data_IF_037661437853
#
_entry.id   IF_037661437853
#
_cell.length_a   1.000
_cell.length_b   1.000
_cell.length_c   1.000
_cell.angle_alpha   90.00
_cell.angle_beta   90.00
_cell.angle_gamma   90.00
#
_symmetry.space_group_name_H-M   'P 1'
#
loop_
_entity.id
_entity.type
_entity.pdbx_description
1 polymer ?
#
# COMPACT_ATOMS: atom_id res chain seq x y z
N UNK A 1 -23.41 10.84 18.94
CA UNK A 1 -22.15 11.37 17.96
C UNK A 1 -21.38 10.66 17.39
N UNK A 2 -20.64 10.80 16.69
CA UNK A 2 -20.01 9.98 15.45
C UNK A 2 -18.68 10.31 15.52
N UNK A 3 -17.61 10.06 15.72
CA UNK A 3 -16.24 10.09 15.11
C UNK A 3 -15.47 9.17 13.94
N UNK A 4 -15.45 9.84 12.78
CA UNK A 4 -15.05 8.98 11.99
C UNK A 4 -13.71 9.19 11.29
N UNK A 5 -12.85 8.28 11.58
CA UNK A 5 -11.30 8.67 10.67
C UNK A 5 -11.26 8.03 9.60
N UNK A 6 -11.08 8.65 8.21
CA UNK A 6 -10.42 8.05 6.95
C UNK A 6 -9.08 8.06 7.57
N UNK A 7 -8.44 6.85 7.01
CA UNK A 7 -6.90 6.50 6.55
C UNK A 7 -7.09 7.20 5.20
N UNK A 8 -6.71 8.09 5.03
CA UNK A 8 -6.76 9.00 3.87
C UNK A 8 -5.85 7.98 3.04
N UNK A 9 -5.82 7.28 2.02
CA UNK A 9 -5.27 6.48 0.90
C UNK A 9 -3.45 6.99 0.70
N UNK A 10 -2.75 6.09 1.62
CA UNK A 10 -1.36 6.54 1.03
C UNK A 10 -0.93 5.93 0.26
N UNK A 11 -1.41 6.07 -1.02
CA UNK A 11 -0.13 5.67 -2.12
C UNK A 11 1.18 5.60 -1.23
N UNK A 12 1.84 4.46 -0.90
CA UNK A 12 3.18 4.46 -0.64
C UNK A 12 3.81 4.57 -2.15
N UNK A 13 4.36 5.78 -2.46
CA UNK A 13 5.13 6.46 -2.97
C UNK A 13 5.87 6.27 -2.93
N UNK A 14 6.80 5.12 -3.56
CA UNK A 14 8.48 4.66 -3.32
C UNK A 14 8.78 5.99 -3.72
N UNK A 15 8.88 7.21 -2.83
CA UNK A 15 9.50 8.41 -2.91
C UNK A 15 10.18 8.63 -1.77
N UNK A 16 11.08 7.37 -1.42
CA UNK A 16 11.82 7.21 -0.78
C UNK A 16 13.37 6.81 -1.77
N UNK A 17 12.97 7.89 -3.01
CA UNK A 17 13.89 8.56 -3.65
C UNK A 17 14.35 9.52 -3.77
N UNK A 18 13.80 10.72 -2.59
CA UNK A 18 14.21 11.91 -1.96
C UNK A 18 15.20 11.63 -1.82
N UNK A 19 16.60 11.85 -2.25
CA UNK A 19 17.91 12.66 -2.08
C UNK A 19 18.46 12.16 -1.15
N UNK A 20 18.86 11.41 -0.55
CA UNK A 20 20.05 11.42 0.29
C UNK A 20 21.56 11.36 -0.93
N UNK A 21 21.35 12.71 -1.55
CA UNK A 21 22.86 12.98 -1.93
C UNK A 21 22.96 13.27 -1.03
N UNK A 22 23.91 12.43 0.29
CA UNK A 22 25.08 12.76 0.45
C UNK A 22 26.12 12.66 -0.62
N UNK A 23 26.10 14.61 -0.73
CA UNK A 23 27.36 15.03 -1.12
C UNK A 23 28.21 14.35 -0.33
N UNK A 24 28.94 12.97 -0.95
CA UNK A 24 30.39 12.44 -0.52
C UNK A 24 30.73 13.40 -1.09
N UNK A 25 31.11 14.70 -0.34
CA UNK A 25 32.56 15.18 -0.43
C UNK A 25 33.58 14.04 -0.50
N UNK A 26 34.27 13.57 -1.46
CA UNK A 26 34.96 12.71 -1.57
C UNK A 26 36.28 13.24 -0.39
N UNK A 27 36.44 13.24 0.39
CA UNK A 27 38.19 14.13 0.33
C UNK A 27 38.88 14.09 -0.33
N UNK A 28 39.29 14.99 -1.05
CA UNK A 28 40.73 14.67 -1.75
C UNK A 28 41.50 14.00 -0.78
N UNK A 29 41.82 13.14 -0.53
CA UNK A 29 43.14 12.28 -0.17
C UNK A 29 43.57 12.87 -1.10
N UNK A 30 44.72 13.30 -1.07
CA UNK A 30 45.88 14.01 -1.87
C UNK A 30 46.49 12.86 -1.17
N UNK A 31 46.26 11.05 -1.46
CA UNK A 31 47.20 10.01 -1.26
C UNK A 31 48.44 9.94 -1.54
N UNK A 32 49.24 9.76 -0.56
CA UNK A 32 50.74 9.78 -1.09
C UNK A 32 50.77 8.94 -2.13
N UNK A 33 50.99 9.23 -3.69
CA UNK A 33 51.43 8.00 -4.31
C UNK A 33 52.29 7.11 -4.27
N UNK A 34 52.44 5.58 -4.37
CA UNK A 34 53.47 4.94 -3.44
C UNK A 34 55.03 5.28 -4.60
N UNK A 35 54.07 5.45 -5.44
CA UNK A 35 55.52 6.05 -7.01
C UNK A 35 55.88 7.18 -6.12
N UNK A 36 55.47 8.01 -6.06
CA UNK A 36 56.06 9.68 -5.32
C UNK A 36 57.06 9.30 -3.85
N UNK A 37 56.27 8.16 -2.95
CA UNK A 37 56.98 7.56 -1.89
C UNK A 37 58.59 7.00 -2.30
N UNK A 38 58.51 6.26 -3.07
CA UNK A 38 59.63 5.95 -3.42
C UNK A 38 60.76 6.48 -4.05
N UNK A 39 60.07 7.75 -5.00
CA UNK A 39 60.71 8.67 -5.83
C UNK A 39 62.07 10.01 -4.73
N UNK A 40 61.09 10.07 -3.47
CA UNK A 40 61.28 11.13 -2.23
C UNK A 40 62.81 9.88 -1.41
N UNK A 41 62.27 8.83 -1.31
CA UNK A 41 63.24 8.05 -1.10
C UNK A 41 64.51 7.91 -1.69
N UNK A 42 64.61 7.45 -3.16
CA UNK A 42 65.32 7.38 -3.83
C UNK A 42 66.64 9.08 -3.40
N UNK A 43 65.55 9.92 -3.82
CA UNK A 43 66.37 11.76 -3.88
C UNK A 43 67.05 11.81 -2.23
N UNK A 44 66.59 10.81 -0.79
CA UNK A 44 67.11 11.10 0.37
C UNK A 44 66.72 12.42 0.85
N UNK A 45 65.16 12.78 0.00
CA UNK A 45 64.26 13.65 0.65
C UNK A 45 63.71 12.94 1.99
N UNK A 46 63.20 11.93 2.40
CA UNK A 46 62.57 11.18 3.37
C UNK A 46 63.43 10.06 3.81
N UNK A 47 63.99 10.16 5.25
CA UNK A 47 64.42 8.98 6.05
C UNK A 47 63.91 7.46 6.21
N UNK A 48 64.72 6.79 6.27
CA UNK A 48 63.74 5.37 6.05
C UNK A 48 62.91 5.09 7.41
N UNK A 49 63.58 5.71 8.39
CA UNK A 49 62.21 5.23 8.99
C UNK A 49 60.82 6.21 9.20
N UNK A 50 60.63 7.57 8.16
CA UNK A 50 59.70 8.50 7.76
C UNK A 50 59.36 7.19 6.50
N UNK A 51 59.80 6.95 5.67
CA UNK A 51 59.51 5.89 4.55
C UNK A 51 58.36 4.83 5.12
N UNK A 52 59.43 4.59 6.14
CA UNK A 52 58.34 3.02 6.71
C UNK A 52 56.68 3.61 7.20
N UNK A 53 56.79 4.87 7.98
CA UNK A 53 55.83 5.22 8.59
C UNK A 53 54.83 5.53 7.77
N UNK A 54 55.13 6.06 6.14
CA UNK A 54 54.21 6.94 5.44
C UNK A 54 53.63 5.31 4.60
N UNK A 55 54.72 4.56 4.02
CA UNK A 55 54.07 3.20 3.72
C UNK A 55 53.17 2.52 4.47
N UNK A 56 52.90 2.31 6.02
CA UNK A 56 51.87 2.02 6.68
C UNK A 56 50.75 2.87 6.23
N UNK A 57 50.44 3.82 6.79
CA UNK A 57 49.78 5.22 6.39
C UNK A 57 49.16 4.84 4.95
N UNK A 58 49.74 4.72 4.26
CA UNK A 58 48.90 4.50 2.59
C UNK A 58 48.82 3.13 2.54
N UNK A 59 49.29 2.35 3.57
CA UNK A 59 48.72 0.90 3.18
C UNK A 59 47.34 0.93 4.31
N UNK A 60 46.54 1.77 5.41
CA UNK A 60 46.03 1.40 6.35
C UNK A 60 44.77 2.66 5.33
N UNK A 61 44.96 3.48 4.74
CA UNK A 61 44.44 4.28 3.99
C UNK A 61 43.59 3.57 2.51
N UNK A 62 44.55 2.63 2.10
CA UNK A 62 44.12 1.59 0.99
C UNK A 62 42.80 0.91 1.66
N UNK A 63 43.67 -0.03 2.53
CA UNK A 63 42.38 -1.19 3.31
C UNK A 63 41.23 -0.10 3.79
N UNK A 64 41.13 0.89 4.43
CA UNK A 64 39.92 1.35 4.56
C UNK A 64 39.24 2.01 3.40
N UNK A 65 39.80 2.22 2.70
CA UNK A 65 38.86 2.92 1.06
C UNK A 65 38.57 1.59 0.44
N UNK A 66 39.41 0.50 0.74
CA UNK A 66 38.65 -0.81 -0.32
C UNK A 66 37.53 -1.81 0.88
N UNK A 67 37.74 -1.38 2.12
CA UNK A 67 36.23 -1.64 2.94
C UNK A 67 35.18 -1.21 3.31
N UNK A 68 35.79 0.24 2.65
CA UNK A 68 34.16 1.42 2.44
C UNK A 68 33.70 1.18 1.10
N UNK A 69 34.77 0.86 0.01
CA UNK A 69 34.14 0.52 -1.31
C UNK A 69 33.25 -1.16 -0.78
N UNK A 70 33.86 -1.87 -0.32
CA UNK A 70 33.29 -3.13 -0.07
C UNK A 70 31.94 -2.93 0.66
N UNK A 71 31.85 -2.05 1.18
CA UNK A 71 30.64 -1.89 1.87
C UNK A 71 29.58 -0.73 1.77
N UNK A 72 30.08 0.01 0.35
CA UNK A 72 29.13 1.04 -0.53
C UNK A 72 27.55 -0.37 -1.07
N UNK A 73 26.52 -0.08 -0.84
CA UNK A 73 25.77 -0.39 -1.24
C UNK A 73 25.95 -0.52 -2.90
N UNK A 74 25.88 -1.45 -3.67
CA UNK A 74 26.09 -1.69 -5.14
C UNK A 74 25.02 -0.88 -5.63
N UNK A 75 25.03 -0.17 -7.21
CA UNK A 75 23.89 0.19 -7.50
C UNK A 75 22.98 -0.77 -8.06
N UNK A 76 23.66 -1.90 -8.23
CA UNK A 76 23.01 -2.88 -9.04
C UNK A 76 22.21 -3.60 -8.12
N UNK A 77 22.84 -3.69 -6.43
CA UNK A 77 22.23 -4.35 -5.54
C UNK A 77 20.67 -3.65 -5.20
N UNK A 78 20.67 -1.74 -5.28
CA UNK A 78 19.68 -0.81 -5.16
C UNK A 78 18.36 -1.55 -6.23
N UNK A 79 18.97 -1.81 -7.45
CA UNK A 79 18.44 -1.99 -8.84
C UNK A 79 17.35 -3.47 -8.11
N UNK A 80 18.11 -4.12 -7.78
CA UNK A 80 17.49 -5.35 -7.39
C UNK A 80 16.86 -5.74 -6.41
N UNK A 81 16.90 -4.47 -5.30
CA UNK A 81 15.57 -4.52 -4.24
C UNK A 81 14.57 -3.97 -5.29
N UNK A 82 14.83 -2.63 -5.68
CA UNK A 82 13.81 -1.94 -5.65
C UNK A 82 12.89 -2.75 -7.10
N UNK A 83 13.68 -3.47 -8.02
CA UNK A 83 12.64 -4.77 -8.46
C UNK A 83 11.64 -5.57 -7.65
N UNK A 84 12.17 -5.55 -6.49
CA UNK A 84 11.77 -7.03 -5.78
C UNK A 84 10.53 -6.06 -4.99
N UNK A 85 10.63 -4.36 -4.71
CA UNK A 85 9.85 -3.67 -3.81
C UNK A 85 8.73 -3.28 -4.68
N UNK A 86 8.98 -3.48 -6.27
CA UNK A 86 7.80 -2.47 -7.10
C UNK A 86 6.45 -2.69 -7.58
N UNK A 87 6.08 -3.86 -7.03
CA UNK A 87 4.77 -4.27 -6.65
C UNK A 87 4.28 -3.81 -5.29
N UNK A 88 4.83 -3.20 -4.52
CA UNK A 88 4.47 -2.41 -3.11
C UNK A 88 3.64 -0.83 -3.71
N UNK A 89 5.00 -0.50 -4.85
CA UNK A 89 4.84 0.71 -5.03
C UNK A 89 3.48 1.07 -6.09
N UNK A 90 2.75 -0.14 -6.55
CA UNK A 90 1.49 -0.38 -6.86
C UNK A 90 0.48 -0.59 -6.34
N UNK A 91 0.64 -1.01 -4.52
CA UNK A 91 -0.26 -1.37 -3.87
C UNK A 91 -1.03 0.22 -3.26
N UNK A 92 -1.76 0.06 -3.48
CA UNK A 92 -2.91 0.84 -2.24
C UNK A 92 -3.28 0.40 -1.08
N UNK A 93 -2.93 1.00 0.08
CA UNK A 93 -3.67 0.90 1.25
C UNK A 93 -4.48 1.67 1.48
N UNK A 94 -5.83 1.19 1.99
CA UNK A 94 -7.14 2.24 2.19
C UNK A 94 -7.60 1.47 3.77
N UNK A 95 -8.26 2.47 4.48
CA UNK A 95 -9.04 1.65 5.53
C UNK A 95 -9.86 3.09 6.24
N UNK A 96 -10.76 2.31 7.09
CA UNK A 96 -11.30 3.44 8.04
C UNK A 96 -11.55 2.88 9.15
N UNK A 97 -11.74 4.07 10.78
CA UNK A 97 -11.81 3.09 11.76
C UNK A 97 -12.89 4.07 12.09
N UNK A 98 -14.61 3.61 12.49
CA UNK A 98 -15.54 4.33 13.06
C UNK A 98 -16.03 3.74 14.38
N UNK A 99 -16.07 4.79 15.12
CA UNK A 99 -16.36 4.47 16.69
C UNK A 99 -17.75 5.30 16.82
N UNK A 100 -19.60 4.68 17.18
CA UNK A 100 -20.38 5.48 17.12
C UNK A 100 -21.38 4.72 18.54
N UNK A 101 -22.09 5.64 18.64
CA UNK A 101 -22.97 5.65 19.60
C UNK A 101 -24.33 6.06 18.55
N UNK A 102 -25.09 4.95 19.04
CA UNK A 102 -26.67 4.94 18.40
C UNK A 102 -27.45 4.44 19.18
N UNK A 103 -28.21 5.35 19.37
CA UNK A 103 -29.65 4.82 20.45
C UNK A 103 -30.85 5.84 19.22
N UNK A 104 -31.49 4.66 18.83
CA UNK A 104 -32.88 4.32 18.28
C UNK A 104 -33.74 3.94 19.38
N UNK A 105 -34.97 4.57 18.91
CA UNK A 105 -36.16 4.49 19.43
C UNK A 105 -37.29 4.85 18.66
N UNK A 106 -38.61 3.80 18.52
CA UNK A 106 -39.39 3.61 17.42
C UNK A 106 -40.79 3.62 18.14
N UNK A 107 -41.18 4.84 17.91
CA UNK A 107 -42.62 5.11 18.48
C UNK A 107 -44.02 3.75 17.98
N UNK A 108 -44.46 3.90 19.43
CA UNK A 108 -45.79 3.00 18.68
C UNK A 108 -45.14 1.25 18.67
N UNK A 109 -43.70 0.94 18.45
CA UNK A 109 -42.99 0.05 19.23
C UNK A 109 -42.92 -0.70 20.52
N UNK A 110 -42.98 -1.83 20.90
CA UNK A 110 -42.53 -2.42 22.36
C UNK A 110 -41.04 -1.75 22.53
N UNK A 111 -40.67 -1.86 23.68
CA UNK A 111 -39.54 -1.51 24.23
C UNK A 111 -38.18 -2.55 23.76
N UNK A 112 -38.73 -3.67 23.77
CA UNK A 112 -37.70 -4.48 22.65
C UNK A 112 -36.87 -4.26 21.05
N UNK A 113 -37.41 -3.28 20.38
CA UNK A 113 -36.94 -2.91 19.90
C UNK A 113 -36.10 -1.52 19.75
N UNK A 114 -36.00 -1.06 20.73
CA UNK A 114 -35.41 -0.03 21.11
C UNK A 114 -33.91 -0.07 20.94
N UNK A 115 -32.59 0.40 20.63
CA UNK A 115 -31.62 0.17 20.52
C UNK A 115 -30.59 1.19 21.17
N UNK A 116 -29.84 0.86 22.31
CA UNK A 116 -29.00 2.00 22.97
C UNK A 116 -27.56 1.43 22.94
N UNK A 117 -26.71 1.19 22.04
CA UNK A 117 -25.46 0.34 21.85
C UNK A 117 -24.06 1.42 21.52
N UNK A 118 -23.02 0.56 21.40
CA UNK A 118 -21.89 1.37 21.17
C UNK A 118 -21.55 0.63 20.12
N UNK A 119 -20.90 1.35 18.95
CA UNK A 119 -20.40 -0.08 17.96
C UNK A 119 -19.35 0.34 17.02
N UNK A 120 -18.43 -0.56 16.82
CA UNK A 120 -17.14 -0.35 16.12
C UNK A 120 -17.27 -1.00 14.60
N UNK A 121 -16.26 0.07 13.97
CA UNK A 121 -15.82 -0.91 12.59
C UNK A 121 -14.77 0.24 12.11
N UNK A 122 -14.14 -1.39 11.37
CA UNK A 122 -12.43 -1.26 11.01
C UNK A 122 -12.21 -1.98 10.07
N UNK A 123 -11.77 -1.31 8.88
CA UNK A 123 -11.90 -1.55 7.66
C UNK A 123 -10.42 -1.60 6.63
N UNK A 124 -9.54 -2.41 6.59
CA UNK A 124 -8.31 -2.24 5.90
C UNK A 124 -8.65 -2.83 4.74
N UNK A 125 -8.56 -2.36 3.35
CA UNK A 125 -7.91 -2.82 1.76
C UNK A 125 -6.59 -2.54 1.22
N UNK A 126 -5.96 -3.88 1.09
CA UNK A 126 -5.06 -3.52 -0.29
C UNK A 126 -5.56 -3.76 -1.98
N UNK A 127 -4.79 -2.96 -2.33
CA UNK A 127 -5.58 -2.53 -3.74
C UNK A 127 -4.29 -2.03 -4.90
N UNK A 128 -4.25 -3.34 -5.62
CA UNK A 128 -3.01 -3.22 -6.58
C UNK A 128 -3.38 -3.95 -7.98
N UNK A 129 -2.10 -2.53 -8.49
CA UNK A 129 -2.16 -2.92 -10.06
C UNK A 129 -1.43 -4.47 -10.48
N UNK A 130 -1.47 -4.97 -10.88
CA UNK A 130 -0.53 -6.55 -11.37
C UNK A 130 -0.09 -5.67 -12.52
N UNK A 131 -1.26 -5.41 -13.46
CA UNK A 131 -0.53 -4.96 -14.69
C UNK A 131 -1.29 -4.28 -15.40
N UNK A 132 -0.98 -3.21 -16.44
CA UNK A 132 -1.77 -2.75 -17.30
C UNK A 132 -3.65 -3.08 -17.20
N UNK A 133 -3.53 -4.26 -17.63
CA UNK A 133 -4.98 -4.61 -17.95
C UNK A 133 -5.47 -5.35 -16.33
N UNK A 134 -5.20 -5.78 -15.09
CA UNK A 134 -5.29 -6.76 -14.10
C UNK A 134 -5.22 -5.57 -12.86
N UNK A 135 -6.28 -5.47 -12.17
CA UNK A 135 -6.21 -5.00 -11.03
C UNK A 135 -7.09 -6.11 -9.93
N UNK A 136 -6.55 -6.61 -8.53
CA UNK A 136 -6.67 -6.49 -7.74
C UNK A 136 -7.31 -5.66 -6.08
N UNK A 137 -8.18 -6.76 -5.57
CA UNK A 137 -8.65 -6.14 -4.42
C UNK A 137 -8.67 -6.98 -3.20
N UNK A 138 -8.63 -6.69 -2.02
CA UNK A 138 -8.52 -7.73 -0.77
C UNK A 138 -8.89 -6.87 0.13
N UNK A 139 -9.64 -7.32 0.98
CA UNK A 139 -10.49 -6.05 2.04
C UNK A 139 -10.80 -7.04 3.29
N UNK A 140 -10.45 -6.94 4.48
CA UNK A 140 -10.85 -7.20 5.52
C UNK A 140 -11.62 -6.24 6.45
N UNK A 141 -13.02 -6.21 7.33
CA UNK A 141 -13.86 -5.65 7.90
C UNK A 141 -13.96 -6.60 9.34
N UNK A 142 -14.24 -5.62 10.03
CA UNK A 142 -14.87 -5.91 11.27
C UNK A 142 -16.78 -6.57 10.91
N UNK A 143 -17.25 -6.86 11.52
CA UNK A 143 -18.57 -7.48 11.28
C UNK A 143 -19.36 -8.71 11.91
N UNK A 144 -20.78 -8.86 11.85
CA UNK A 144 -21.03 -10.18 12.18
C UNK A 144 -20.98 -11.15 10.89
N UNK A 145 -20.67 -12.36 11.38
CA UNK A 145 -20.63 -13.39 9.72
C UNK A 145 -22.12 -13.63 9.35
N UNK A 146 -22.51 -13.67 9.84
CA UNK A 146 -24.49 -13.73 9.46
C UNK A 146 -24.87 -12.08 9.03
N UNK A 147 -24.62 -10.92 8.92
CA UNK A 147 -25.54 -10.09 8.84
C UNK A 147 -24.37 -9.41 7.61
N UNK A 148 -24.19 -9.53 6.61
CA UNK A 148 -23.75 -9.08 5.23
C UNK A 148 -24.13 -7.89 4.93
N UNK A 149 -25.25 -6.51 5.63
CA UNK A 149 -25.68 -5.54 5.42
C UNK A 149 -24.68 -4.91 6.06
N UNK A 150 -23.91 -5.50 6.95
CA UNK A 150 -23.13 -4.37 8.13
C UNK A 150 -21.86 -4.55 8.51
N UNK A 151 -20.61 -4.13 8.16
CA UNK A 151 -19.65 -4.38 8.95
C UNK A 151 -18.92 -3.56 10.25
N UNK A 152 -20.29 -3.33 10.97
CA UNK A 152 -20.72 -2.86 12.21
C UNK A 152 -20.41 -3.74 13.24
N UNK A 153 -19.51 -3.69 14.10
CA UNK A 153 -19.83 -4.69 15.52
C UNK A 153 -20.23 -3.89 16.65
N UNK A 154 -21.16 -4.67 17.58
CA UNK A 154 -21.09 -3.71 18.98
C UNK A 154 -20.51 -4.47 19.63
N UNK A 155 -20.48 -2.93 21.03
CA UNK A 155 -19.27 -3.28 22.03
C UNK A 155 -20.47 -3.54 22.95
N UNK A 156 -20.36 -4.49 23.24
CA UNK A 156 -21.40 -5.00 23.96
C UNK A 156 -20.72 -6.16 25.33
N UNK A 157 -19.69 -6.58 25.20
CA UNK A 157 -19.07 -7.75 25.96
C UNK A 157 -17.38 -6.70 26.47
N UNK A 158 -17.36 -6.86 27.46
CA UNK A 158 -15.90 -6.58 28.60
C UNK A 158 -15.00 -6.92 27.65
N UNK A 159 -14.82 -8.05 27.63
CA UNK A 159 -13.27 -8.89 26.78
C UNK A 159 -13.38 -9.90 25.95
N UNK A 160 -14.19 -9.59 24.90
CA UNK A 160 -15.16 -10.35 23.82
C UNK A 160 -14.10 -9.67 22.72
N UNK A 161 -13.29 -10.81 21.86
CA UNK A 161 -12.57 -10.54 20.49
C UNK A 161 -13.57 -10.12 19.81
N UNK A 162 -13.34 -9.02 19.04
CA UNK A 162 -14.48 -8.59 17.87
C UNK A 162 -13.40 -8.93 16.45
N UNK A 163 -14.78 -9.97 15.37
CA UNK A 163 -14.54 -10.41 14.71
C UNK A 163 -14.06 -9.74 13.40
N UNK A 164 -13.21 -10.75 12.39
CA UNK A 164 -13.10 -9.41 11.39
C UNK A 164 -12.77 -10.81 10.13
N UNK A 165 -13.30 -10.25 9.48
CA UNK A 165 -13.96 -11.30 8.01
C UNK A 165 -13.40 -10.67 6.33
N UNK A 166 -13.03 -11.41 5.83
CA UNK A 166 -12.75 -11.33 4.66
C UNK A 166 -14.22 -10.87 3.57
N UNK A 167 -13.97 -9.25 3.43
CA UNK A 167 -14.93 -8.82 3.13
C UNK A 167 -14.77 -8.54 1.24
N UNK A 168 -13.94 -8.14 0.77
CA UNK A 168 -13.58 -7.89 -0.65
C UNK A 168 -12.40 -8.94 -1.06
N UNK A 169 -12.41 -9.89 -2.15
CA UNK A 169 -11.61 -10.47 -2.78
C UNK A 169 -11.86 -10.78 -4.12
N UNK A 170 -11.26 -10.15 -5.24
CA UNK A 170 -11.61 -9.93 -6.36
C UNK A 170 -10.35 -9.49 -7.04
N UNK A 171 -10.64 -9.76 -8.75
CA UNK A 171 -9.86 -9.82 -9.87
C UNK A 171 -10.88 -9.10 -10.59
N UNK A 172 -10.25 -7.58 -11.59
CA UNK A 172 -10.75 -6.58 -11.81
C UNK A 172 -10.03 -6.76 -14.10
N UNK A 173 -10.31 -7.63 -14.71
CA UNK A 173 -9.76 -6.88 -16.17
C UNK A 173 -10.22 -6.41 -16.68
N UNK A 174 -9.42 -5.42 -17.30
CA UNK A 174 -10.04 -4.32 -17.99
C UNK A 174 -8.87 -4.63 -19.59
N UNK A 175 -9.18 -4.90 -20.56
CA UNK A 175 -8.81 -5.21 -21.58
C UNK A 175 -8.49 -3.97 -22.41
N UNK A 176 -7.42 -3.74 -22.79
CA UNK A 176 -6.80 -2.40 -23.33
C UNK A 176 -7.57 -2.00 -24.75
N UNK A 177 -8.24 -3.09 -25.69
CA UNK A 177 -8.87 -3.28 -26.39
C UNK A 177 -10.27 -2.49 -26.59
N UNK A 178 -11.00 -2.50 -25.61
CA UNK A 178 -12.18 -2.17 -25.16
C UNK A 178 -12.17 -1.31 -24.05
N UNK A 179 -11.73 0.33 -23.98
CA UNK A 179 -11.48 1.13 -23.05
C UNK A 179 -12.82 1.36 -22.46
N UNK A 180 -12.92 1.13 -20.94
CA UNK A 180 -13.92 1.38 -19.89
C UNK A 180 -15.03 -0.10 -19.70
N UNK A 181 -14.22 -1.06 -19.94
CA UNK A 181 -14.99 -2.53 -19.67
C UNK A 181 -14.27 -2.81 -18.63
N UNK A 182 -14.83 -3.77 -18.14
CA UNK A 182 -14.08 -4.01 -16.84
C UNK A 182 -15.14 -5.29 -16.61
N UNK A 183 -14.28 -6.64 -16.29
CA UNK A 183 -14.92 -8.11 -16.22
C UNK A 183 -14.27 -8.18 -14.97
N UNK A 184 -15.06 -8.33 -13.90
CA UNK A 184 -14.77 -8.67 -11.85
C UNK A 184 -15.09 -9.89 -11.37
N UNK A 185 -14.61 -10.68 -11.00
CA UNK A 185 -14.82 -12.13 -10.73
C UNK A 185 -14.16 -12.08 -9.09
N UNK A 186 -14.94 -12.57 -8.43
CA UNK A 186 -15.01 -12.77 -6.76
C UNK A 186 -15.52 -12.24 -5.77
N UNK A 187 -15.66 -11.86 -4.80
CA UNK A 187 -15.94 -11.03 -3.59
C UNK A 187 -15.83 -9.46 -4.00
N UNK A 188 -16.68 -8.57 -4.72
CA UNK A 188 -16.31 -7.41 -5.28
C UNK A 188 -17.56 -6.51 -4.18
N UNK A 189 -16.57 -5.19 -4.82
CA UNK A 189 -17.50 -4.03 -4.58
C UNK A 189 -18.95 -4.20 -5.59
N UNK A 190 -19.62 -3.33 -4.88
CA UNK A 190 -20.96 -3.10 -6.03
C UNK A 190 -20.63 -2.59 -7.52
N UNK A 191 -20.62 -3.62 -8.04
CA UNK A 191 -20.56 -3.30 -9.43
C UNK A 191 -21.71 -2.32 -10.55
N UNK A 192 -22.89 -1.68 -9.70
CA UNK A 192 -23.61 -0.82 -9.93
C UNK A 192 -23.67 0.58 -9.34
N UNK A 193 -24.31 1.68 -10.11
CA UNK A 193 -24.41 2.21 -9.47
C UNK A 193 -25.62 2.57 -8.56
N UNK A 194 -25.17 3.10 -7.16
CA UNK A 194 -26.17 2.64 -5.98
C UNK A 194 -26.29 4.45 -5.69
N UNK A 195 -28.07 4.68 -5.48
CA UNK A 195 -28.55 5.93 -5.09
C UNK A 195 -28.09 6.00 -3.30
N UNK A 196 -27.48 5.76 -3.04
CA UNK A 196 -27.05 5.88 -1.59
C UNK A 196 -27.79 4.05 -1.05
N UNK A 197 -27.82 3.74 0.24
CA UNK A 197 -28.13 3.13 0.98
C UNK A 197 -30.14 2.66 0.52
N UNK A 198 -30.56 3.15 -0.27
CA UNK A 198 -31.76 3.18 -0.60
C UNK A 198 -32.38 1.94 -0.97
N UNK A 199 -31.75 1.01 -2.04
CA UNK A 199 -32.31 -0.40 -2.37
C UNK A 199 -31.15 -1.32 -1.70
N UNK A 200 -29.63 -1.21 -1.85
CA UNK A 200 -28.52 -1.65 -1.55
C UNK A 200 -27.83 -0.85 -0.46
N UNK A 201 -27.69 -1.54 0.76
CA UNK A 201 -26.40 -1.21 1.72
C UNK A 201 -25.26 -1.28 1.15
N UNK A 202 -24.16 -0.27 1.37
CA UNK A 202 -23.08 0.44 0.83
C UNK A 202 -21.78 -0.84 1.28
N UNK A 203 -21.81 -1.53 2.75
CA UNK A 203 -21.03 -2.56 2.78
C UNK A 203 -21.58 -4.07 1.95
N UNK A 204 -22.97 -4.40 1.59
CA UNK A 204 -23.11 -5.25 0.70
C UNK A 204 -21.99 -5.53 -0.69
N UNK A 205 -21.36 -6.08 -0.25
CA UNK A 205 -20.25 -7.12 -1.01
C UNK A 205 -20.69 -8.36 -2.37
N UNK A 206 -21.10 -8.31 -3.42
CA UNK A 206 -21.60 -9.56 -3.91
C UNK A 206 -20.69 -10.52 -4.67
N UNK A 207 -20.83 -11.72 -4.64
CA UNK A 207 -19.44 -12.82 -4.83
C UNK A 207 -20.69 -13.47 -5.91
N UNK A 208 -19.68 -13.08 -7.19
CA UNK A 208 -19.95 -13.92 -8.39
C UNK A 208 -18.67 -13.19 -9.54
N UNK A 209 -19.29 -13.01 -10.54
CA UNK A 209 -18.77 -12.66 -11.86
C UNK A 209 -20.05 -10.84 -12.38
N UNK A 210 -19.43 -9.92 -12.67
CA UNK A 210 -19.69 -9.10 -13.61
C UNK A 210 -18.95 -8.45 -14.49
N UNK A 211 -19.63 -7.64 -15.56
CA UNK A 211 -19.12 -6.84 -16.43
C UNK A 211 -19.83 -5.37 -16.22
N UNK A 212 -19.20 -4.32 -16.21
CA UNK A 212 -19.31 -3.09 -15.98
C UNK A 212 -18.96 -2.29 -17.35
N UNK A 213 -19.60 -1.21 -17.87
CA UNK A 213 -19.18 -0.74 -19.02
C UNK A 213 -19.34 0.94 -18.47
N UNK A 214 -18.43 1.65 -18.96
CA UNK A 214 -18.66 3.11 -19.08
C UNK A 214 -18.20 4.03 -20.15
N UNK A 215 -19.41 4.92 -20.37
CA UNK A 215 -19.23 5.87 -21.77
C UNK A 215 -19.61 7.08 -21.42
N UNK A 216 -18.85 8.23 -21.89
CA UNK A 216 -18.62 9.53 -21.38
C UNK A 216 -18.82 9.89 -23.28
N UNK A 217 -20.53 10.28 -22.95
CA UNK A 217 -21.04 11.33 -24.47
C UNK A 217 -19.99 12.08 -25.10
N UNK A 218 -18.82 12.23 -25.47
CA UNK A 218 -18.06 13.17 -25.68
C UNK A 218 -17.91 14.68 -24.73
N UNK A 219 -17.91 15.44 -25.59
CA UNK A 219 -17.89 16.87 -24.09
C UNK A 219 -19.10 17.14 -23.59
N UNK A 220 -20.27 16.54 -23.69
CA UNK A 220 -21.77 16.64 -22.72
C UNK A 220 -21.27 16.86 -21.39
N UNK A 221 -20.99 16.03 -20.65
CA UNK A 221 -20.82 15.65 -19.42
C UNK A 221 -21.48 15.13 -19.13
N UNK A 222 -21.40 14.05 -20.09
CA UNK A 222 -23.16 12.96 -19.83
C UNK A 222 -22.04 11.12 -19.83
N UNK A 223 -22.24 10.70 -18.96
CA UNK A 223 -21.43 9.36 -18.68
C UNK A 223 -23.30 8.43 -18.71
N UNK A 224 -22.74 7.92 -19.64
CA UNK A 224 -23.43 6.59 -19.91
C UNK A 224 -22.84 5.08 -19.12
N UNK A 225 -23.29 4.44 -18.26
CA UNK A 225 -23.43 3.68 -17.13
C UNK A 225 -23.91 2.26 -17.44
N UNK A 226 -23.53 0.86 -18.05
CA UNK A 226 -23.90 -0.47 -18.14
C UNK A 226 -23.57 -1.11 -16.98
N UNK A 227 -24.30 -2.26 -16.40
CA UNK A 227 -23.62 -3.46 -15.27
C UNK A 227 -24.57 -4.44 -15.55
N UNK A 228 -23.57 -5.94 -15.85
CA UNK A 228 -24.56 -6.35 -15.60
C UNK A 228 -23.10 -7.81 -15.19
N UNK A 229 -24.23 -8.89 -14.66
CA UNK A 229 -23.80 -9.95 -13.40
C UNK A 229 -24.10 -11.18 -13.14
N UNK A 230 -23.64 -12.00 -12.68
CA UNK A 230 -24.18 -13.12 -12.35
C UNK A 230 -23.59 -13.54 -11.03
N UNK A 231 -24.62 -13.35 -9.99
CA UNK A 231 -24.19 -13.49 -8.31
C UNK A 231 -24.49 -14.55 -7.65
N UNK A 232 -23.67 -15.13 -7.03
CA UNK A 232 -24.19 -16.56 -5.84
C UNK A 232 -25.14 -16.19 -5.06
N UNK A 233 -26.03 -16.56 -4.74
CA UNK A 233 -27.14 -16.29 -3.87
C UNK A 233 -27.13 -17.60 -2.82
N UNK A 234 -27.19 -17.34 -1.40
CA UNK A 234 -27.05 -18.07 -0.50
C UNK A 234 -28.45 -19.35 -1.21
N UNK A 235 -28.40 -20.63 -1.03
CA UNK A 235 -29.39 -21.94 -1.26
C UNK A 235 -29.90 -21.97 0.21
N UNK A 236 -31.41 -21.86 0.34
CA UNK A 236 -31.79 -22.12 1.46
C UNK A 236 -32.09 -23.90 2.02
#
# INVERSE_FOLDING_TARGET
WEIHMRLVSTRVAAGLCGGLVLAMSVPASAGVDAKLLEMLKANGSISPAQYAELQTELTSEKQAQQEAAANQVKKSDLSAFEQKVAWAAKTEFKGDVRVRHENVKIDGESDGKNKDRQRIRARLGAYTEINPQVNTGIRIATGGGDDARSTNQDLDNYFDKKQLWLDQAYIDYHPTAVKDLHLIGGKMPQPWVSTGDVIWDSDINPEGVAATYKHNLGNSGVEMFGSAGYYTLKDN
#
